data_IF_850268291252
#
_entry.id   IF_850268291252
#
_cell.length_a   1.000
_cell.length_b   1.000
_cell.length_c   1.000
_cell.angle_alpha   90.00
_cell.angle_beta   90.00
_cell.angle_gamma   90.00
#
_symmetry.space_group_name_H-M   'P 1'
#
loop_
_entity.id
_entity.type
_entity.pdbx_description
1 polymer ?
#
# COMPACT_ATOMS: atom_id res chain seq x y z
N UNK A 1 -16.06 -23.92 0.47
CA UNK A 1 -14.64 -22.35 0.58
C UNK A 1 -14.14 -21.95 -0.78
N UNK A 2 -14.48 -23.16 -2.01
CA UNK A 2 -14.09 -22.30 -3.63
C UNK A 2 -15.15 -20.98 -3.66
N UNK A 3 -16.39 -21.07 -2.83
CA UNK A 3 -17.57 -20.04 -3.16
C UNK A 3 -16.89 -18.40 -2.76
N UNK A 4 -16.59 -19.03 -1.20
CA UNK A 4 -16.34 -17.89 -0.28
C UNK A 4 -15.09 -17.03 -0.89
N UNK A 5 -14.45 -17.74 -1.11
CA UNK A 5 -12.79 -17.58 -1.98
C UNK A 5 -13.23 -16.72 -3.67
N UNK A 6 -14.23 -17.56 -4.04
CA UNK A 6 -14.13 -16.55 -5.34
C UNK A 6 -15.32 -14.69 -5.42
N UNK A 7 -15.97 -15.08 -3.90
CA UNK A 7 -16.87 -14.13 -3.48
C UNK A 7 -16.32 -12.87 -3.18
N UNK A 8 -15.47 -13.10 -1.98
CA UNK A 8 -14.30 -12.32 -1.48
C UNK A 8 -13.31 -11.49 -2.84
N UNK A 9 -12.27 -12.82 -3.32
CA UNK A 9 -11.78 -11.98 -4.64
C UNK A 9 -12.71 -10.85 -5.25
N UNK A 10 -13.67 -11.32 -5.58
CA UNK A 10 -14.64 -10.03 -6.49
C UNK A 10 -14.79 -9.14 -6.21
N UNK A 11 -15.50 -9.31 -4.98
CA UNK A 11 -15.69 -8.09 -4.52
C UNK A 11 -14.17 -7.10 -3.76
N UNK A 12 -12.89 -7.50 -4.33
CA UNK A 12 -11.89 -6.54 -3.31
C UNK A 12 -11.32 -6.38 -5.48
N UNK A 13 -11.69 -7.02 -5.71
CA UNK A 13 -11.53 -6.62 -7.43
C UNK A 13 -12.40 -5.41 -8.19
N UNK A 14 -13.81 -5.35 -7.20
CA UNK A 14 -14.69 -4.60 -7.90
C UNK A 14 -14.34 -3.23 -7.53
N UNK A 15 -13.99 -3.53 -5.85
CA UNK A 15 -13.75 -2.43 -5.25
C UNK A 15 -12.17 -1.52 -5.22
N UNK A 16 -11.25 -2.09 -5.70
CA UNK A 16 -10.28 -1.68 -5.97
C UNK A 16 -9.79 -1.59 -8.01
N UNK A 17 -10.51 -1.88 -8.75
CA UNK A 17 -10.43 -1.84 -9.88
C UNK A 17 -9.05 -2.30 -10.69
N UNK A 18 -8.47 -3.44 -9.62
CA UNK A 18 -7.54 -4.11 -10.11
C UNK A 18 -7.16 -5.30 -10.98
N UNK A 19 -7.21 -6.19 -11.16
CA UNK A 19 -6.93 -7.59 -12.13
C UNK A 19 -6.70 -8.72 -11.71
N UNK A 20 -6.20 -8.54 -10.61
CA UNK A 20 -5.66 -9.88 -9.78
C UNK A 20 -5.23 -9.56 -7.88
N UNK A 21 -5.65 -10.81 -7.39
CA UNK A 21 -5.46 -10.31 -5.94
C UNK A 21 -4.41 -11.81 -5.52
N UNK A 22 -4.15 -11.54 -4.44
CA UNK A 22 -3.23 -12.39 -3.89
C UNK A 22 -3.58 -12.13 -2.40
N UNK A 23 -3.73 -13.05 -1.52
CA UNK A 23 -4.43 -12.81 -0.49
C UNK A 23 -3.18 -13.81 0.27
N UNK A 24 -2.97 -12.72 1.51
CA UNK A 24 -2.44 -13.33 2.79
C UNK A 24 -3.15 -13.20 4.39
N UNK A 25 -2.15 -12.97 5.04
CA UNK A 25 -2.61 -12.74 6.57
C UNK A 25 -2.32 -11.44 7.22
N UNK A 26 -1.37 -11.08 7.21
CA UNK A 26 -1.12 -9.52 7.32
C UNK A 26 -0.43 -8.64 6.67
N UNK A 27 -0.18 -7.01 6.85
CA UNK A 27 0.11 -6.25 5.98
C UNK A 27 1.82 -6.47 6.03
N UNK A 28 2.03 -6.85 7.10
CA UNK A 28 3.65 -7.51 6.66
C UNK A 28 3.61 -8.11 5.57
N UNK A 29 2.96 -9.25 5.56
CA UNK A 29 2.99 -10.05 5.03
C UNK A 29 2.49 -10.08 3.03
N UNK A 30 1.84 -8.60 2.88
CA UNK A 30 0.94 -8.30 1.98
C UNK A 30 2.33 -7.43 0.96
N UNK A 31 3.08 -6.56 1.98
CA UNK A 31 4.27 -5.85 1.52
C UNK A 31 5.41 -6.82 1.11
N UNK A 32 5.79 -7.68 2.00
CA UNK A 32 6.23 -8.69 1.37
C UNK A 32 6.14 -9.41 0.24
N UNK A 33 4.93 -9.71 -0.10
CA UNK A 33 4.71 -10.23 -1.34
C UNK A 33 4.66 -9.27 -2.85
N UNK A 34 4.32 -7.67 -2.32
CA UNK A 34 4.73 -6.76 -2.79
C UNK A 34 6.31 -6.87 -4.04
N UNK A 35 6.67 -6.58 -2.59
CA UNK A 35 8.60 -6.35 -2.58
C UNK A 35 8.98 -7.24 -3.58
N UNK A 36 8.75 -9.04 -3.35
CA UNK A 36 9.24 -10.03 -4.36
C UNK A 36 8.51 -9.88 -5.60
N UNK A 37 7.24 -9.52 -5.27
CA UNK A 37 6.93 -9.02 -6.91
C UNK A 37 7.98 -8.33 -7.64
N UNK A 38 8.02 -6.93 -7.11
CA UNK A 38 8.63 -5.72 -7.60
C UNK A 38 10.14 -6.14 -8.51
N UNK A 39 10.84 -7.02 -7.68
CA UNK A 39 12.15 -7.70 -7.27
C UNK A 39 11.78 -8.43 -8.56
N UNK A 40 11.39 -9.43 -8.85
CA UNK A 40 11.12 -10.52 -9.52
C UNK A 40 10.83 -9.98 -10.84
N UNK A 41 9.92 -8.62 -10.88
CA UNK A 41 9.77 -7.82 -12.52
C UNK A 41 11.34 -7.22 -12.45
N UNK A 42 11.73 -6.89 -12.16
CA UNK A 42 12.92 -5.74 -12.22
C UNK A 42 14.00 -6.54 -12.85
N UNK A 43 14.17 -7.88 -11.90
CA UNK A 43 14.99 -9.04 -12.92
C UNK A 43 14.55 -9.78 -13.65
N UNK A 44 13.79 -9.66 -14.34
CA UNK A 44 13.40 -10.14 -15.68
C UNK A 44 13.67 -9.05 -16.65
N UNK A 45 14.06 -7.73 -16.31
CA UNK A 45 14.37 -6.51 -17.30
C UNK A 45 15.93 -6.54 -17.21
N UNK A 46 16.39 -6.25 -16.17
CA UNK A 46 17.51 -6.21 -16.30
C UNK A 46 18.11 -7.18 -14.59
N UNK A 47 19.10 -8.10 -14.90
CA UNK A 47 19.83 -8.43 -13.48
C UNK A 47 19.77 -7.37 -12.17
N UNK A 48 20.17 -6.54 -12.82
CA UNK A 48 20.93 -5.41 -11.61
C UNK A 48 19.30 -4.61 -10.76
N UNK A 49 18.33 -5.02 -11.58
CA UNK A 49 17.30 -3.93 -11.27
C UNK A 49 16.27 -4.72 -10.49
N UNK A 50 16.87 -4.18 -9.13
CA UNK A 50 16.38 -4.76 -7.32
C UNK A 50 16.32 -3.87 -6.35
N UNK A 51 16.25 -2.62 -6.72
CA UNK A 51 16.66 -1.60 -6.06
C UNK A 51 15.13 -0.72 -5.75
N UNK A 52 14.81 -0.71 -4.23
CA UNK A 52 13.68 -0.26 -3.97
C UNK A 52 13.59 1.29 -3.16
N UNK A 53 13.22 2.26 -3.68
CA UNK A 53 12.87 3.46 -3.04
C UNK A 53 11.88 3.68 -2.03
N UNK A 54 11.79 4.23 -0.66
CA UNK A 54 10.70 4.42 0.12
C UNK A 54 11.03 5.40 0.77
N UNK A 55 9.97 6.06 1.57
CA UNK A 55 10.26 7.44 2.05
C UNK A 55 10.85 7.40 3.84
N UNK A 56 11.14 8.08 4.10
CA UNK A 56 11.65 8.56 5.73
C UNK A 56 10.35 8.69 6.36
N UNK A 57 10.15 7.96 7.52
CA UNK A 57 8.83 8.05 8.15
C UNK A 57 7.80 6.96 7.80
N UNK A 58 8.03 6.06 6.53
CA UNK A 58 7.41 5.44 6.65
C UNK A 58 7.22 3.78 7.19
N UNK A 59 6.13 3.54 7.06
CA UNK A 59 5.64 2.19 8.57
C UNK A 59 5.29 0.98 6.81
N UNK A 60 5.79 -0.33 6.97
CA UNK A 60 5.94 -0.83 5.87
C UNK A 60 5.74 -2.40 6.83
N UNK A 61 5.88 -2.68 7.64
CA UNK A 61 6.14 -3.64 8.75
C UNK A 61 7.13 -4.04 9.44
N UNK A 62 7.01 -5.51 10.20
CA UNK A 62 8.13 -5.84 10.95
C UNK A 62 9.01 -6.92 10.83
N UNK A 63 8.27 -7.30 9.63
CA UNK A 63 9.83 -8.57 9.10
C UNK A 63 10.71 -7.89 8.98
N UNK A 64 11.63 -8.66 8.49
CA UNK A 64 13.37 -8.21 7.44
C UNK A 64 13.11 -7.39 6.23
N UNK A 65 12.36 -7.61 5.82
CA UNK A 65 11.96 -6.90 4.24
C UNK A 65 11.40 -5.85 4.53
N UNK A 66 10.62 -5.87 5.21
CA UNK A 66 9.26 -4.59 5.58
C UNK A 66 10.14 -3.75 6.91
N UNK A 67 10.45 -4.37 7.27
CA UNK A 67 11.11 -3.65 8.67
C UNK A 67 12.42 -2.38 8.19
N UNK A 68 13.29 -3.15 7.02
CA UNK A 68 13.80 -2.38 5.77
C UNK A 68 13.50 -1.44 5.13
N UNK A 69 11.93 -2.21 4.63
CA UNK A 69 11.38 -1.00 3.64
C UNK A 69 10.95 0.34 4.84
N UNK A 70 10.83 0.65 6.15
CA UNK A 70 10.41 1.11 6.99
C UNK A 70 11.11 2.28 6.84
N UNK A 71 11.10 3.42 6.48
CA UNK A 71 11.95 4.51 6.87
C UNK A 71 12.01 5.51 8.14
N UNK A 72 12.55 4.00 9.34
CA UNK A 72 12.37 4.86 10.57
C UNK A 72 13.29 3.94 11.02
N UNK A 73 15.08 4.56 11.66
CA UNK A 73 16.26 4.00 12.21
C UNK A 73 15.68 3.05 13.57
N UNK A 74 14.96 3.97 14.08
CA UNK A 74 14.40 3.21 15.85
C UNK A 74 14.14 1.59 15.90
N UNK A 75 12.99 1.22 14.33
CA UNK A 75 12.57 0.38 14.09
C UNK A 75 13.50 -1.07 13.80
N UNK A 76 15.04 -0.93 12.89
CA UNK A 76 15.58 -1.49 12.19
C UNK A 76 17.34 -1.67 13.20
N UNK A 77 17.19 -0.61 14.41
CA UNK A 77 18.48 -0.74 15.32
C UNK A 77 18.52 -2.24 15.81
N UNK A 78 19.68 -3.08 15.64
CA UNK A 78 19.70 -3.83 16.37
C UNK A 78 19.36 -5.55 15.44
N UNK A 79 19.15 -5.31 14.22
CA UNK A 79 18.32 -6.38 13.18
C UNK A 79 19.76 -6.62 12.52
N UNK A 80 20.60 -5.95 12.28
CA UNK A 80 21.91 -5.92 11.40
C UNK A 80 22.27 -7.28 11.08
N UNK A 81 22.96 -7.67 9.80
CA UNK A 81 22.20 -6.59 8.49
C UNK A 81 21.20 -6.81 7.98
N UNK A 82 20.40 -5.82 7.70
CA UNK A 82 19.47 -5.69 7.00
C UNK A 82 19.50 -6.46 5.61
N UNK A 83 18.65 -6.53 4.95
CA UNK A 83 18.39 -6.56 3.93
C UNK A 83 18.88 -5.46 2.31
N UNK A 84 19.79 -5.72 1.69
CA UNK A 84 20.03 -4.66 0.76
C UNK A 84 19.89 -4.25 -0.07
N UNK A 85 19.46 -3.13 -0.68
CA UNK A 85 18.64 -2.57 -2.30
C UNK A 85 17.65 -1.52 -1.73
N UNK A 86 17.57 -0.84 -0.77
CA UNK A 86 16.85 -0.27 -0.05
C UNK A 86 16.67 1.31 -0.15
N UNK A 87 16.64 2.43 -0.64
CA UNK A 87 17.02 4.03 -0.20
C UNK A 87 15.54 4.42 0.12
N UNK A 88 16.02 5.70 0.93
CA UNK A 88 15.13 6.27 1.47
C UNK A 88 15.03 7.78 0.95
N UNK A 89 13.94 7.95 0.73
CA UNK A 89 13.90 9.62 0.43
C UNK A 89 12.97 10.46 1.27
N UNK A 90 13.20 12.16 1.31
CA UNK A 90 12.12 12.33 2.11
C UNK A 90 10.78 12.30 1.53
N UNK A 91 10.09 12.20 2.40
CA UNK A 91 8.62 12.03 1.86
C UNK A 91 8.13 13.44 1.03
N UNK A 92 7.37 13.37 0.01
CA UNK A 92 6.82 14.18 -0.55
C UNK A 92 7.96 15.71 -1.04
N UNK A 93 9.18 14.90 -1.00
CA UNK A 93 10.20 15.77 -1.96
C UNK A 93 10.57 14.63 -3.50
N UNK A 94 10.02 15.93 -4.02
CA UNK A 94 10.03 15.07 -5.92
C UNK A 94 11.83 15.20 -6.30
N UNK A 95 12.44 16.68 -5.79
CA UNK A 95 13.83 16.79 -5.78
C UNK A 95 14.60 15.86 -5.84
N UNK A 96 14.26 15.00 -4.31
CA UNK A 96 14.88 13.84 -4.02
C UNK A 96 14.43 12.51 -4.79
N UNK A 97 13.62 12.32 -4.79
CA UNK A 97 12.54 10.86 -5.41
C UNK A 97 13.66 11.34 -6.82
N UNK A 98 13.48 12.10 -7.75
CA UNK A 98 14.20 12.96 -8.95
C UNK A 98 16.10 12.15 -9.14
N UNK A 99 16.32 12.20 -7.84
CA UNK A 99 18.06 11.71 -7.81
C UNK A 99 18.15 10.95 -7.64
N UNK A 100 17.52 9.97 -6.99
CA UNK A 100 17.70 8.75 -6.03
C UNK A 100 17.09 7.73 -7.20
N UNK A 101 16.18 8.10 -8.64
CA UNK A 101 15.85 7.09 -9.39
C UNK A 101 16.47 6.80 -11.30
N UNK A 102 16.93 5.61 -11.05
CA UNK A 102 18.13 5.22 -12.10
C UNK A 102 17.32 3.78 -12.69
N UNK A 103 18.28 3.33 -13.92
CA UNK A 103 17.83 2.13 -14.29
C UNK A 103 17.78 0.81 -13.51
N UNK A 104 18.49 0.86 -12.01
CA UNK A 104 18.46 -0.04 -11.08
C UNK A 104 17.48 -0.05 -10.22
N UNK A 105 16.57 1.33 -10.53
CA UNK A 105 15.33 1.05 -9.06
C UNK A 105 13.81 -0.08 -9.92
N UNK A 106 13.62 -0.89 -9.46
CA UNK A 106 12.75 -1.74 -9.35
C UNK A 106 11.34 -1.34 -9.24
N UNK A 107 11.31 -0.36 -7.90
CA UNK A 107 9.98 -0.10 -7.39
C UNK A 107 10.34 1.60 -6.63
N UNK A 108 9.20 2.15 -7.00
CA UNK A 108 8.80 3.21 -5.24
C UNK A 108 7.61 2.27 -4.58
N UNK A 109 8.06 2.26 -3.29
CA UNK A 109 7.57 1.98 -2.33
C UNK A 109 6.81 3.15 -1.40
N UNK A 110 5.23 3.97 -1.53
CA UNK A 110 5.16 4.74 -0.86
C UNK A 110 3.40 4.49 0.03
N UNK A 111 3.45 4.84 1.05
CA UNK A 111 1.93 5.54 1.42
C UNK A 111 1.06 6.43 0.76
N UNK A 112 -0.19 6.44 0.89
CA UNK A 112 -0.49 7.68 0.02
C UNK A 112 -0.84 9.06 1.22
N UNK A 113 -0.62 8.22 2.15
CA UNK A 113 -0.73 9.57 3.21
C UNK A 113 0.03 8.01 4.32
N UNK A 114 0.82 9.40 4.77
CA UNK A 114 1.62 8.88 5.69
C UNK A 114 0.98 8.25 7.08
N UNK A 115 0.70 7.13 7.60
CA UNK A 115 -0.32 6.82 8.30
C UNK A 115 0.69 6.94 10.20
N UNK A 116 1.47 5.89 10.19
CA UNK A 116 2.23 5.65 11.36
C UNK A 116 3.38 6.93 11.68
N UNK A 117 3.99 7.06 11.03
CA UNK A 117 5.12 8.20 11.10
C UNK A 117 4.39 9.86 11.18
N UNK A 118 3.39 10.06 11.17
CA UNK A 118 2.97 11.04 12.02
C UNK A 118 1.50 12.28 10.75
N UNK A 119 0.92 11.18 10.09
CA UNK A 119 -0.32 11.23 9.73
C UNK A 119 0.21 12.56 8.10
N UNK A 120 1.18 12.74 7.88
CA UNK A 120 1.75 13.58 6.12
C UNK A 120 1.01 12.96 5.64
N UNK A 121 0.34 14.32 4.48
CA UNK A 121 -0.44 14.55 3.47
C UNK A 121 0.92 14.89 2.48
N UNK A 122 1.00 14.43 1.29
CA UNK A 122 1.77 14.86 0.54
C UNK A 122 0.97 16.18 -0.60
N UNK A 123 1.74 16.91 -1.47
CA UNK A 123 1.21 17.30 -1.95
C UNK A 123 0.33 16.88 -3.46
N UNK A 124 -0.66 17.75 -3.66
CA UNK A 124 -1.43 16.96 -4.48
C UNK A 124 -0.68 16.49 -5.81
N UNK A 125 0.14 16.82 -6.31
CA UNK A 125 0.99 16.51 -7.82
C UNK A 125 2.01 15.60 -7.01
N UNK A 126 3.06 15.50 -6.02
CA UNK A 126 3.90 14.40 -5.74
C UNK A 126 3.42 12.81 -6.08
N UNK A 127 2.49 12.01 -6.08
CA UNK A 127 2.03 11.17 -6.61
C UNK A 127 1.76 10.81 -7.45
N UNK A 128 1.61 11.97 -8.51
CA UNK A 128 1.59 11.92 -10.19
C UNK A 128 2.88 12.35 -10.84
N UNK A 129 4.04 13.09 -9.99
CA UNK A 129 5.25 13.01 -10.52
C UNK A 129 6.13 11.65 -10.28
N UNK A 130 5.85 10.90 -9.00
CA UNK A 130 5.85 9.49 -8.69
C UNK A 130 5.32 8.81 -9.93
N UNK A 131 4.76 8.71 -10.52
CA UNK A 131 4.10 7.72 -11.34
C UNK A 131 4.77 8.37 -12.59
N UNK A 132 5.41 9.11 -12.97
CA UNK A 132 5.89 9.47 -14.37
C UNK A 132 7.35 9.27 -14.17
N UNK A 133 7.70 9.17 -12.74
CA UNK A 133 9.19 8.80 -12.29
C UNK A 133 9.32 7.06 -13.01
N UNK A 134 8.17 6.87 -12.08
CA UNK A 134 8.28 5.04 -12.53
C UNK A 134 7.85 4.79 -13.63
N UNK A 135 7.00 5.47 -14.83
CA UNK A 135 7.04 4.87 -15.97
C UNK A 135 8.24 5.74 -17.04
N UNK A 136 8.79 6.41 -16.44
CA UNK A 136 9.98 7.16 -17.50
C UNK A 136 11.37 5.93 -17.19
N UNK A 137 11.55 5.08 -16.02
CA UNK A 137 12.72 4.24 -15.93
C UNK A 137 11.93 2.72 -15.74
N UNK A 138 11.25 2.21 -16.51
CA UNK A 138 10.11 1.10 -16.20
C UNK A 138 9.93 0.47 -14.74
N UNK A 139 10.13 1.72 -13.20
CA UNK A 139 9.74 0.86 -12.28
C UNK A 139 8.57 0.60 -11.82
N UNK A 140 8.37 -0.23 -10.83
CA UNK A 140 6.87 -0.49 -10.55
C UNK A 140 6.50 0.99 -9.70
N UNK A 141 5.25 1.42 -9.31
CA UNK A 141 4.75 2.06 -8.45
C UNK A 141 3.96 1.13 -7.45
N UNK A 142 4.20 1.28 -6.33
CA UNK A 142 3.46 0.60 -5.40
C UNK A 142 2.99 1.19 -4.26
N UNK A 143 1.43 0.83 -3.92
CA UNK A 143 1.22 1.84 -2.73
C UNK A 143 0.73 1.28 -1.39
N UNK A 144 1.09 1.23 -0.72
CA UNK A 144 0.96 0.70 0.98
C UNK A 144 -0.25 1.53 1.29
N UNK A 145 -1.67 0.83 0.96
CA UNK A 145 -3.11 1.26 1.45
C UNK A 145 -3.39 0.33 3.05
N UNK A 146 -2.62 -0.12 3.33
CA UNK A 146 -2.83 -1.34 4.52
C UNK A 146 -3.70 0.09 5.96
N UNK A 147 -3.58 1.24 5.30
CA UNK A 147 -3.66 1.81 6.65
C UNK A 147 -4.74 2.83 6.45
N UNK A 148 -4.32 3.47 4.77
CA UNK A 148 -5.48 4.30 4.00
C UNK A 148 -6.54 3.80 3.36
N UNK A 149 -6.49 2.17 3.15
CA UNK A 149 -7.70 1.75 2.67
C UNK A 149 -8.81 1.69 3.12
N UNK A 150 -9.85 1.02 2.76
CA UNK A 150 -10.84 0.20 3.13
C UNK A 150 -11.85 1.65 3.94
N UNK A 151 -12.32 2.69 3.07
CA UNK A 151 -13.14 3.30 3.36
C UNK A 151 -12.34 4.60 4.23
N UNK A 152 -11.34 4.56 4.66
CA UNK A 152 -10.59 5.14 5.98
C UNK A 152 -10.64 6.52 5.60
N UNK A 153 -10.02 7.15 4.45
CA UNK A 153 -10.55 8.41 3.88
C UNK A 153 -11.22 9.23 3.17
N UNK A 154 -12.74 8.37 2.89
CA UNK A 154 -13.78 8.61 2.63
C UNK A 154 -13.81 8.53 1.17
N UNK A 155 -12.89 7.94 0.28
CA UNK A 155 -12.90 7.00 -0.71
C UNK A 155 -12.18 5.77 -0.87
N UNK A 156 -13.07 4.80 -1.29
CA UNK A 156 -12.55 3.25 -0.89
C UNK A 156 -10.77 2.59 -0.91
N UNK A 157 -10.45 3.73 -1.72
CA UNK A 157 -8.72 3.68 -1.57
C UNK A 157 -8.35 5.07 -1.22
N UNK A 158 -7.31 5.36 -0.75
CA UNK A 158 -6.31 6.52 -0.84
C UNK A 158 -6.20 7.01 -2.26
N UNK A 159 -5.63 5.92 -2.90
CA UNK A 159 -5.27 6.28 -4.37
C UNK A 159 -6.34 7.01 -5.47
N UNK A 160 -7.23 6.61 -4.98
CA UNK A 160 -8.60 7.13 -5.99
C UNK A 160 -8.66 8.98 -5.38
N UNK A 161 -8.57 9.59 -4.92
CA UNK A 161 -8.28 10.98 -4.40
C UNK A 161 -7.32 11.52 -5.71
N UNK A 162 -6.24 11.33 -6.01
CA UNK A 162 -5.33 11.49 -7.12
C UNK A 162 -5.63 11.49 -8.07
N UNK A 163 -6.28 9.76 -8.31
CA UNK A 163 -6.55 9.31 -9.09
C UNK A 163 -5.01 8.43 -10.21
N UNK A 164 -4.37 8.32 -9.32
CA UNK A 164 -3.17 7.92 -9.94
C UNK A 164 -3.62 6.23 -9.07
N UNK A 165 -3.47 5.06 -10.20
CA UNK A 165 -3.17 3.62 -9.99
C UNK A 165 -2.13 3.20 -9.87
N UNK A 166 -1.63 2.71 -9.04
CA UNK A 166 -0.31 1.82 -8.95
C UNK A 166 -0.38 0.51 -9.37
N UNK A 167 0.54 0.12 -9.67
CA UNK A 167 0.86 -1.23 -10.58
C UNK A 167 0.57 -2.33 -9.65
N UNK A 168 0.83 -2.53 -8.34
CA UNK A 168 0.61 -2.82 -7.06
C UNK A 168 0.43 -1.70 -5.87
N UNK A 169 -1.03 -2.34 -5.44
CA UNK A 169 -1.50 -1.85 -3.87
C UNK A 169 -1.67 -3.19 -3.34
N UNK A 170 -0.64 -2.86 -1.55
CA UNK A 170 -1.32 -3.52 -0.19
C UNK A 170 -2.44 -3.47 0.11
N UNK A 171 -3.28 -4.09 0.54
CA UNK A 171 -4.21 -3.78 1.99
C UNK A 171 -4.49 -4.87 2.90
N UNK A 172 -4.66 -4.46 4.29
CA UNK A 172 -4.94 -5.27 5.14
C UNK A 172 -5.86 -4.50 6.48
N UNK A 173 -5.73 -4.91 7.64
CA UNK A 173 -6.58 -4.25 8.91
C UNK A 173 -7.63 -3.83 8.53
N UNK A 174 -8.84 -2.81 7.78
CA UNK A 174 -10.08 -2.55 7.66
C UNK A 174 -10.21 -4.06 7.00
N UNK A 175 -9.66 -4.19 6.29
CA UNK A 175 -10.21 -5.68 5.01
C UNK A 175 -10.98 -6.56 5.75
N UNK A 176 -10.61 -6.45 6.58
CA UNK A 176 -11.24 -8.01 7.65
C UNK A 176 -12.04 -7.81 8.59
N UNK A 177 -12.31 -6.71 9.10
CA UNK A 177 -13.01 -6.24 9.93
C UNK A 177 -13.25 -6.58 11.69
N UNK A 178 -11.47 -6.63 11.80
CA UNK A 178 -11.10 -7.05 13.19
C UNK A 178 -10.21 -8.54 12.68
N UNK A 179 -10.59 -9.48 11.82
CA UNK A 179 -9.98 -10.73 11.64
C UNK A 179 -8.75 -10.68 10.88
N UNK A 180 -7.72 -11.26 11.21
CA UNK A 180 -6.21 -11.32 10.47
C UNK A 180 -6.33 -11.56 9.00
N UNK A 181 -6.43 -10.77 8.40
CA UNK A 181 -6.21 -10.75 6.93
C UNK A 181 -5.16 -9.71 6.06
N UNK A 182 -4.74 -9.74 5.10
CA UNK A 182 -4.11 -8.82 4.21
C UNK A 182 -3.97 -9.34 2.88
N UNK A 183 -3.02 -8.84 2.15
CA UNK A 183 -3.32 -8.94 0.63
C UNK A 183 -2.37 -8.15 -0.42
N UNK A 184 -2.20 -8.33 -1.32
CA UNK A 184 -2.21 -7.23 -2.31
C UNK A 184 -3.12 -7.38 -3.74
N UNK A 185 -3.08 -6.42 -4.44
CA UNK A 185 -3.83 -6.69 -5.83
C UNK A 185 -2.59 -6.00 -6.84
N UNK A 186 -2.60 -6.53 -7.98
CA UNK A 186 -1.79 -6.07 -9.41
C UNK A 186 -2.61 -5.36 -10.56
N UNK A 187 -1.85 -5.16 -11.20
CA UNK A 187 -2.70 -4.70 -12.84
C UNK A 187 -2.34 -6.00 -13.80
N UNK A 188 -2.77 -5.85 -14.50
CA UNK A 188 -2.58 -6.97 -15.85
C UNK A 188 -1.37 -6.95 -16.21
N UNK A 189 -1.17 -6.15 -16.16
CA UNK A 189 0.77 -5.89 -16.62
C UNK A 189 1.29 -7.15 -15.95
N UNK A 190 0.98 -6.98 -14.69
CA UNK A 190 1.74 -7.78 -13.61
C UNK A 190 1.27 -9.32 -13.72
N UNK A 191 0.61 -9.34 -14.15
CA UNK A 191 -0.18 -10.87 -13.96
C UNK A 191 0.79 -12.42 -14.04
N UNK A 192 1.59 -12.35 -14.83
CA UNK A 192 2.60 -13.32 -15.32
C UNK A 192 3.92 -12.95 -15.00
N UNK A 193 4.33 -12.12 -13.89
CA UNK A 193 5.62 -12.30 -13.11
C UNK A 193 5.73 -13.68 -12.21
N UNK A 194 4.91 -13.52 -11.19
CA UNK A 194 4.42 -14.81 -10.49
C UNK A 194 4.19 -15.52 -11.75
N UNK A 195 4.97 -16.84 -11.22
CA UNK A 195 4.49 -18.19 -11.64
C UNK A 195 4.30 -19.35 -10.49
N UNK A 196 3.71 -20.52 -10.89
CA UNK A 196 3.35 -21.31 -9.46
C UNK A 196 4.58 -21.71 -8.97
N UNK A 197 4.46 -21.70 -7.72
CA UNK A 197 5.98 -22.08 -6.67
C UNK A 197 6.69 -21.02 -6.32
N UNK A 198 6.31 -19.53 -7.07
CA UNK A 198 7.32 -18.61 -6.98
C UNK A 198 7.02 -18.01 -5.34
N UNK A 199 5.32 -17.63 -4.67
CA UNK A 199 5.28 -17.34 -3.64
C UNK A 199 4.06 -18.04 -3.47
N UNK A 200 3.71 -18.10 -1.95
CA UNK A 200 2.88 -18.60 -1.11
C UNK A 200 2.43 -18.27 0.25
N UNK A 201 1.94 -19.01 1.19
CA UNK A 201 1.29 -18.91 2.28
C UNK A 201 0.22 -19.93 2.56
N UNK A 202 0.72 -20.51 3.94
CA UNK A 202 -0.18 -21.94 4.34
C UNK A 202 -1.74 -20.61 4.74
N UNK A 203 -2.06 -20.38 5.69
CA UNK A 203 -3.46 -19.60 5.80
C UNK A 203 -4.18 -18.29 4.92
N UNK A 204 -3.25 -17.97 3.53
CA UNK A 204 -3.34 -17.04 2.57
C UNK A 204 -4.95 -17.26 2.19
N UNK A 205 -6.24 -16.78 2.26
CA UNK A 205 -7.30 -16.70 1.93
C UNK A 205 -7.80 -17.70 2.46
N UNK A 206 -7.88 -17.92 3.67
CA UNK A 206 -8.45 -19.31 4.71
C UNK A 206 -10.21 -18.75 4.39
N UNK A 207 -11.22 -19.96 4.63
CA UNK A 207 -12.57 -19.67 4.55
C UNK A 207 -12.78 -18.66 5.54
N UNK A 208 -12.45 -18.56 6.90
CA UNK A 208 -12.76 -17.52 7.16
C UNK A 208 -12.63 -16.17 7.21
N UNK A 209 -11.08 -15.35 7.11
CA UNK A 209 -10.68 -14.77 6.61
C UNK A 209 -11.26 -14.25 4.88
N UNK A 210 -11.81 -14.89 3.91
CA UNK A 210 -12.90 -14.91 2.60
C UNK A 210 -13.81 -14.61 3.41
N UNK A 211 -14.62 -15.08 4.02
CA UNK A 211 -15.63 -14.33 5.00
C UNK A 211 -15.68 -13.15 5.71
N UNK A 212 -14.65 -12.82 5.96
CA UNK A 212 -14.92 -11.51 6.67
C UNK A 212 -14.34 -10.41 5.96
N UNK A 213 -13.30 -10.22 4.97
CA UNK A 213 -13.39 -9.52 3.88
C UNK A 213 -14.43 -9.43 3.33
N UNK A 214 -15.77 -10.71 2.27
CA UNK A 214 -16.80 -10.13 1.72
C UNK A 214 -18.31 -9.90 2.71
N UNK A 215 -17.93 -9.91 4.33
CA UNK A 215 -18.94 -9.15 5.04
C UNK A 215 -18.16 -7.58 4.95
N UNK A 216 -16.82 -7.43 5.56
CA UNK A 216 -16.88 -6.28 5.82
C UNK A 216 -17.26 -5.50 4.03
N UNK A 217 -16.65 -5.66 2.99
CA UNK A 217 -16.60 -5.15 1.87
C UNK A 217 -18.13 -4.40 1.53
N UNK A 218 -18.81 -5.91 1.64
CA UNK A 218 -20.68 -5.74 1.39
C UNK A 218 -21.26 -4.85 2.62
N UNK A 219 -20.43 -4.69 3.63
CA UNK A 219 -21.28 -3.84 4.68
C UNK A 219 -21.19 -2.47 4.31
N UNK A 220 -19.97 -1.90 3.96
CA UNK A 220 -19.58 -1.02 3.73
C UNK A 220 -20.32 -0.06 2.53
N UNK A 221 -20.23 -1.11 1.38
CA UNK A 221 -20.96 -0.65 0.40
C UNK A 221 -22.27 -0.42 0.81
N UNK A 222 -22.89 -1.35 1.34
CA UNK A 222 -25.02 -1.40 1.73
C UNK A 222 -24.76 -0.95 2.43
N UNK A 223 -24.01 0.18 3.58
CA UNK A 223 -24.61 1.27 4.49
C UNK A 223 -23.74 2.46 4.13
N UNK A 224 -23.28 2.44 2.81
CA UNK A 224 -22.66 3.68 2.42
C UNK A 224 -21.38 4.33 3.11
N UNK A 225 -20.88 3.70 3.84
CA UNK A 225 -20.17 3.90 4.72
C UNK A 225 -18.67 5.16 4.29
N UNK A 226 -18.38 5.10 2.69
CA UNK A 226 -17.44 5.87 2.16
C UNK A 226 -18.32 6.85 2.25
N UNK A 227 -19.08 7.14 1.62
CA UNK A 227 -19.70 8.37 1.87
C UNK A 227 -20.01 9.01 3.29
N UNK A 228 -20.55 8.26 4.35
CA UNK A 228 -20.63 8.48 5.51
C UNK A 228 -18.98 9.32 6.14
N UNK A 229 -18.09 8.36 5.55
CA UNK A 229 -16.80 8.80 6.04
C UNK A 229 -15.91 10.15 5.87
N UNK A 230 -16.68 10.51 4.63
CA UNK A 230 -16.19 11.40 3.94
C UNK A 230 -16.87 12.92 5.06
N UNK A 231 -18.31 12.58 4.94
CA UNK A 231 -18.88 13.71 5.19
C UNK A 231 -18.42 13.68 6.85
N UNK A 232 -18.40 13.22 7.59
CA UNK A 232 -17.98 13.02 9.08
C UNK A 232 -17.18 13.59 9.35
N UNK A 233 -15.89 13.38 8.13
CA UNK A 233 -14.39 13.46 8.34
C UNK A 233 -14.12 15.55 7.94
N UNK A 234 -15.35 15.87 7.10
CA UNK A 234 -15.50 17.32 6.74
C UNK A 234 -16.15 17.96 7.90
N UNK A 235 -16.97 17.33 8.66
CA UNK A 235 -17.43 17.77 9.66
C UNK A 235 -15.94 17.56 10.92
N UNK A 236 -15.40 16.56 10.97
CA UNK A 236 -14.73 16.63 12.22
C UNK A 236 -13.50 18.03 12.15
N UNK A 237 -12.74 18.04 10.39
CA UNK A 237 -11.48 19.09 10.35
C UNK A 237 -12.48 20.28 10.48
N UNK A 238 -13.26 20.47 10.03
CA UNK A 238 -13.73 21.92 10.59
C UNK A 238 -13.98 21.69 11.92
N UNK A 239 -14.21 21.02 12.72
CA UNK A 239 -13.96 21.39 14.46
C UNK A 239 -12.43 21.58 14.86
N UNK A 240 -11.77 20.68 14.41
CA UNK A 240 -10.19 20.84 14.68
C UNK A 240 -10.02 22.25 14.22
N UNK A 241 -9.83 22.54 12.95
CA UNK A 241 -9.92 24.27 12.16
C UNK A 241 -10.33 25.35 13.73
N UNK A 242 -11.65 25.01 13.73
CA UNK A 242 -11.92 25.77 15.28
C UNK A 242 -10.99 25.77 16.29
N UNK A 243 -10.67 24.83 16.86
CA UNK A 243 -10.38 24.36 17.89
C UNK A 243 -8.67 25.07 17.22
N UNK A 244 -7.92 24.77 16.80
CA UNK A 244 -6.51 25.85 16.16
C UNK A 244 -6.77 27.36 16.22
N UNK A 245 -7.51 27.57 15.61
CA UNK A 245 -7.67 28.76 15.70
C UNK A 245 -8.35 29.47 16.62
N UNK A 246 -8.97 28.93 17.88
CA UNK A 246 -9.25 29.39 19.32
C UNK A 246 -7.59 29.46 20.15
N UNK A 247 -6.83 28.37 20.06
CA UNK A 247 -6.11 27.86 20.52
C UNK A 247 -4.30 28.07 20.31
N UNK A 248 -4.29 29.04 19.15
CA UNK A 248 -3.02 29.18 18.56
C UNK A 248 -1.97 28.20 19.19
N UNK A 249 -1.70 28.93 20.20
CA UNK A 249 -0.53 28.03 21.12
C UNK A 249 -0.51 26.70 21.23
N UNK A 250 -1.41 25.77 21.20
CA UNK A 250 -1.19 24.52 21.04
C UNK A 250 -1.87 23.68 20.46
#
# INVERSE_FOLDING_TARGET
YTTLFRSAVKEIIETTGFDRVFLANSGAEANEGAIKLARKYGHQKNEGKYRIITAVHSFHGRTMMTVTATGQPKYQQGYEPLPAGFDYVPYGDLEALREAMDEDVCCVLLEPIQGEGGVHVPSDTYLHEARLLCDKYDALLVFDEIQTGVARTGKWFAYMHSGVKPDIMTFAKGIGGGFPVGGFVVTERLAHVFKPGDHGGTFGGNALACAAIYATLTTIKNENIVEQTAEKGTYFKKKLEFLMAKYPDK
#
